data_IF_144975782377
#
_entry.id   IF_144975782377
#
_cell.length_a   1.000
_cell.length_b   1.000
_cell.length_c   1.000
_cell.angle_alpha   90.00
_cell.angle_beta   90.00
_cell.angle_gamma   90.00
#
_symmetry.space_group_name_H-M   'P 1'
#
loop_
_entity.id
_entity.type
_entity.pdbx_description
1 polymer ?
#
# COMPACT_ATOMS: atom_id res chain seq x y z
N UNK A 1 3.36 -47.78 70.17
CA UNK A 1 2.25 -48.18 70.17
C UNK A 1 1.46 -47.01 70.05
N UNK A 2 0.12 -46.98 69.36
CA UNK A 2 -1.10 -45.88 69.48
C UNK A 2 -0.68 -44.88 68.71
N UNK A 3 -1.17 -44.14 67.69
CA UNK A 3 -2.32 -44.34 67.07
C UNK A 3 -3.32 -42.76 66.88
N UNK A 4 -3.93 -42.09 66.33
CA UNK A 4 -4.59 -42.59 64.84
C UNK A 4 -4.88 -41.69 64.39
N UNK A 5 -4.47 -41.18 62.59
CA UNK A 5 -6.18 -41.02 61.98
C UNK A 5 -6.54 -39.44 61.77
N UNK A 6 -6.23 -38.78 61.02
CA UNK A 6 -7.41 -38.09 60.12
C UNK A 6 -7.05 -37.48 58.93
N UNK A 7 -7.45 -38.29 57.75
CA UNK A 7 -7.12 -37.82 56.40
C UNK A 7 -8.10 -36.99 55.88
N UNK A 8 -7.68 -36.30 55.07
CA UNK A 8 -8.60 -36.12 53.70
C UNK A 8 -8.30 -34.82 52.74
N UNK A 9 -7.27 -34.68 51.93
CA UNK A 9 -7.72 -33.88 50.55
C UNK A 9 -8.87 -34.27 49.68
N UNK A 10 -9.28 -33.28 49.00
CA UNK A 10 -9.84 -33.47 48.23
C UNK A 10 -9.77 -32.48 46.49
N UNK A 11 -9.65 -33.61 45.50
CA UNK A 11 -9.83 -33.52 43.96
C UNK A 11 -11.20 -33.26 43.17
N UNK A 12 -10.81 -32.87 42.51
CA UNK A 12 -12.07 -32.53 41.04
C UNK A 12 -13.61 -33.93 41.43
N UNK A 13 -14.48 -32.98 40.83
CA UNK A 13 -15.52 -33.46 39.72
C UNK A 13 -16.67 -31.93 39.36
N UNK A 14 -17.26 -32.41 38.39
CA UNK A 14 -17.61 -31.57 37.11
C UNK A 14 -19.47 -32.46 37.54
N UNK A 15 -20.14 -31.73 37.52
CA UNK A 15 -21.70 -31.95 37.16
C UNK A 15 -22.64 -31.53 36.09
N UNK A 16 -23.17 -31.83 35.32
CA UNK A 16 -24.22 -31.83 34.19
C UNK A 16 -25.80 -31.89 35.36
N UNK A 17 -26.34 -30.76 34.97
CA UNK A 17 -28.32 -31.37 34.93
C UNK A 17 -28.72 -30.69 33.87
N UNK A 18 -29.70 -31.64 33.64
CA UNK A 18 -30.30 -31.70 32.57
C UNK A 18 -31.80 -32.34 32.56
N UNK A 19 -33.61 -31.45 32.20
CA UNK A 19 -34.78 -31.81 32.71
C UNK A 19 -35.33 -30.68 32.37
N UNK A 20 -36.72 -30.34 31.77
CA UNK A 20 -37.23 -31.23 31.17
C UNK A 20 -38.72 -30.56 30.89
N UNK A 21 -39.58 -31.36 29.88
CA UNK A 21 -40.35 -30.29 29.16
C UNK A 21 -42.00 -30.09 30.14
N UNK A 22 -42.20 -28.90 29.17
CA UNK A 22 -43.61 -29.32 28.71
C UNK A 22 -44.46 -28.46 27.33
N UNK A 23 -45.25 -29.02 27.03
CA UNK A 23 -46.01 -29.29 25.37
C UNK A 23 -47.20 -28.32 25.82
N UNK A 24 -47.26 -27.86 24.87
CA UNK A 24 -48.68 -27.14 24.35
C UNK A 24 -48.66 -26.77 22.99
N UNK A 25 -49.84 -27.14 22.20
CA UNK A 25 -50.29 -27.25 20.91
C UNK A 25 -51.16 -26.47 20.28
N UNK A 26 -51.30 -26.07 18.99
CA UNK A 26 -52.03 -25.52 17.66
C UNK A 26 -52.19 -24.33 17.52
N UNK A 27 -51.85 -23.93 16.30
CA UNK A 27 -52.47 -22.41 15.62
C UNK A 27 -51.86 -22.08 14.52
N UNK A 28 -51.93 -22.56 13.44
CA UNK A 28 -51.68 -23.00 11.78
C UNK A 28 -52.03 -20.97 11.69
N UNK A 29 -50.70 -20.67 10.74
CA UNK A 29 -51.27 -20.06 8.93
C UNK A 29 -50.17 -18.87 8.88
N UNK A 30 -49.42 -19.25 7.79
CA UNK A 30 -48.85 -18.37 6.71
C UNK A 30 -47.08 -18.39 6.29
N UNK A 31 -46.63 -18.99 5.94
CA UNK A 31 -45.79 -18.13 4.90
C UNK A 31 -44.84 -17.23 5.18
N UNK A 32 -43.82 -16.70 4.60
CA UNK A 32 -42.95 -17.88 3.99
C UNK A 32 -41.16 -16.89 4.30
N UNK A 33 -40.31 -17.87 4.90
CA UNK A 33 -39.07 -17.36 4.99
C UNK A 33 -37.79 -17.25 4.21
N UNK A 34 -36.88 -16.15 4.27
CA UNK A 34 -35.55 -16.27 3.61
C UNK A 34 -34.75 -15.81 4.80
N UNK A 35 -34.26 -16.97 5.06
CA UNK A 35 -33.14 -16.63 6.33
C UNK A 35 -31.99 -17.51 5.77
N UNK A 36 -30.69 -16.58 5.59
CA UNK A 36 -29.24 -16.81 5.97
C UNK A 36 -28.61 -17.93 6.21
N UNK A 37 -27.41 -18.02 5.50
CA UNK A 37 -27.01 -19.22 6.16
C UNK A 37 -25.17 -19.46 5.16
N UNK A 38 -24.00 -19.06 6.24
CA UNK A 38 -23.08 -19.04 5.86
C UNK A 38 -22.59 -20.58 5.82
N UNK A 39 -21.44 -20.99 5.42
CA UNK A 39 -20.18 -21.74 5.51
C UNK A 39 -19.88 -22.79 4.38
N UNK A 40 -18.98 -22.94 4.47
CA UNK A 40 -17.57 -24.21 4.16
C UNK A 40 -17.32 -23.99 2.30
N UNK A 41 -16.01 -24.03 2.57
CA UNK A 41 -15.36 -24.62 1.37
C UNK A 41 -15.15 -25.42 0.99
N UNK A 42 -14.94 -25.81 -0.96
CA UNK A 42 -14.84 -26.90 -1.11
C UNK A 42 -14.03 -26.70 -2.64
N UNK A 43 -12.68 -27.46 -2.70
CA UNK A 43 -11.56 -27.54 -3.82
C UNK A 43 -12.28 -27.69 -4.95
N UNK A 44 -12.56 -27.52 -6.07
CA UNK A 44 -12.80 -28.46 -7.32
C UNK A 44 -11.49 -28.07 -8.37
N UNK A 45 -11.71 -29.63 -8.28
CA UNK A 45 -11.06 -29.36 -9.76
C UNK A 45 -11.18 -29.28 -11.24
N UNK A 46 -9.82 -28.27 -11.61
CA UNK A 46 -9.97 -28.36 -12.85
C UNK A 46 -9.44 -29.50 -13.72
N UNK A 47 -10.89 -30.07 -14.43
CA UNK A 47 -10.33 -31.11 -15.39
C UNK A 47 -10.37 -30.64 -16.90
N UNK A 48 -9.10 -30.53 -17.19
CA UNK A 48 -8.67 -30.60 -18.38
C UNK A 48 -9.79 -30.88 -20.02
N UNK A 49 -9.40 -29.51 -20.38
CA UNK A 49 -10.20 -29.26 -21.96
C UNK A 49 -9.23 -28.55 -22.81
N UNK A 50 -8.49 -29.58 -23.04
CA UNK A 50 -7.47 -28.72 -24.51
C UNK A 50 -7.83 -27.92 -25.08
N UNK A 51 -8.33 -26.46 -25.54
CA UNK A 51 -8.93 -26.07 -26.63
C UNK A 51 -7.73 -25.23 -27.32
N UNK A 52 -7.77 -25.36 -28.31
CA UNK A 52 -6.39 -24.89 -29.44
C UNK A 52 -6.11 -23.76 -29.11
N UNK A 53 -4.86 -23.60 -29.03
CA UNK A 53 -3.96 -22.35 -29.17
C UNK A 53 -4.01 -21.55 -30.46
N UNK A 54 -4.59 -21.48 -30.91
CA UNK A 54 -4.59 -20.14 -32.20
C UNK A 54 -3.58 -19.13 -32.03
N UNK A 55 -2.81 -18.88 -33.06
CA UNK A 55 -2.29 -17.80 -32.81
C UNK A 55 -2.96 -16.54 -32.63
N UNK A 56 -2.61 -16.04 -31.46
CA UNK A 56 -4.30 -14.82 -30.78
C UNK A 56 -3.97 -13.53 -32.31
N UNK A 57 -4.72 -13.00 -32.66
CA UNK A 57 -4.63 -12.15 -33.90
C UNK A 57 -4.37 -10.96 -32.70
N UNK A 58 -3.44 -9.95 -32.46
CA UNK A 58 -3.30 -8.96 -31.73
C UNK A 58 -4.00 -7.86 -31.98
N UNK A 59 -4.94 -7.81 -30.77
CA UNK A 59 -6.55 -6.85 -31.14
C UNK A 59 -5.99 -5.80 -30.71
N UNK A 60 -5.68 -4.81 -32.08
CA UNK A 60 -5.33 -3.77 -31.77
C UNK A 60 -6.65 -2.51 -31.68
N UNK A 61 -6.15 -1.89 -30.78
CA UNK A 61 -7.38 -0.70 -30.06
C UNK A 61 -7.30 0.35 -31.28
N UNK A 62 -8.67 1.02 -31.61
CA UNK A 62 -8.53 1.87 -32.67
C UNK A 62 -9.38 3.60 -32.35
N UNK A 63 -9.46 3.11 -31.27
CA UNK A 63 -9.87 4.46 -30.83
C UNK A 63 -8.88 5.79 -30.81
N UNK A 64 -9.09 6.64 -31.85
CA UNK A 64 -8.33 8.14 -31.74
C UNK A 64 -8.56 9.35 -30.66
N UNK A 65 -8.97 9.00 -29.64
CA UNK A 65 -9.34 9.90 -28.29
C UNK A 65 -8.77 8.94 -26.90
N UNK A 66 -8.81 9.94 -26.02
CA UNK A 66 -8.72 9.68 -24.81
C UNK A 66 -9.48 9.00 -23.98
N UNK A 67 -11.03 9.30 -24.58
CA UNK A 67 -12.08 8.28 -24.36
C UNK A 67 -12.61 7.91 -25.59
N UNK A 68 -13.49 6.35 -25.74
CA UNK A 68 -14.21 6.15 -26.53
C UNK A 68 -15.39 6.87 -26.91
N UNK A 69 -15.82 7.00 -28.10
CA UNK A 69 -17.29 8.71 -28.24
C UNK A 69 -17.94 7.60 -27.78
N UNK A 70 -18.74 6.23 -27.91
CA UNK A 70 -19.81 5.66 -27.11
C UNK A 70 -19.58 5.40 -25.48
N UNK A 71 -18.85 6.37 -24.95
CA UNK A 71 -18.60 6.00 -23.26
C UNK A 71 -18.97 7.52 -23.15
N UNK A 72 -18.07 8.71 -23.86
CA UNK A 72 -18.07 10.11 -23.56
C UNK A 72 -19.83 10.34 -23.71
N UNK A 73 -20.59 9.95 -25.11
CA UNK A 73 -21.81 10.50 -25.04
C UNK A 73 -22.59 9.67 -24.10
N UNK A 74 -22.32 8.56 -23.22
CA UNK A 74 -23.34 7.81 -22.16
C UNK A 74 -22.78 8.51 -21.05
N UNK A 75 -21.57 8.83 -21.15
CA UNK A 75 -21.17 9.72 -19.29
C UNK A 75 -21.76 11.36 -19.43
N UNK A 76 -22.08 11.62 -20.76
CA UNK A 76 -22.75 13.08 -20.81
C UNK A 76 -24.22 12.77 -20.62
N UNK A 77 -24.84 11.65 -21.10
CA UNK A 77 -26.50 11.38 -20.59
C UNK A 77 -26.84 11.57 -19.19
N UNK A 78 -25.33 10.53 -18.56
CA UNK A 78 -26.09 10.39 -17.50
C UNK A 78 -25.42 11.05 -16.20
N UNK A 79 -24.39 12.06 -16.49
CA UNK A 79 -24.03 13.41 -15.95
C UNK A 79 -22.97 12.71 -14.95
N UNK A 80 -22.38 11.75 -15.70
CA UNK A 80 -21.34 10.75 -15.14
C UNK A 80 -19.98 11.39 -15.24
N UNK A 81 -19.78 13.05 -15.84
CA UNK A 81 -18.22 13.43 -15.73
C UNK A 81 -17.38 13.78 -14.35
N UNK A 82 -16.33 13.83 -14.87
CA UNK A 82 -15.45 13.82 -13.77
C UNK A 82 -15.05 15.96 -14.06
N UNK A 83 -14.21 16.66 -12.88
CA UNK A 83 -14.69 17.76 -12.80
C UNK A 83 -13.71 18.02 -14.08
N UNK A 84 -12.46 17.68 -14.44
CA UNK A 84 -11.78 17.87 -15.65
C UNK A 84 -12.12 17.39 -16.90
N UNK A 85 -13.29 16.92 -16.99
CA UNK A 85 -13.80 16.42 -18.28
C UNK A 85 -15.10 17.27 -18.85
N UNK A 86 -15.34 18.30 -17.79
CA UNK A 86 -16.59 19.37 -17.79
C UNK A 86 -16.26 20.40 -19.16
N UNK A 87 -16.73 20.84 -19.69
CA UNK A 87 -16.58 22.13 -20.40
C UNK A 87 -17.34 22.70 -20.08
N UNK A 88 -16.87 24.00 -19.53
CA UNK A 88 -17.37 24.82 -19.01
C UNK A 88 -18.20 24.71 -17.24
N UNK A 89 -17.29 23.61 -16.67
CA UNK A 89 -18.06 23.12 -15.46
C UNK A 89 -19.21 22.12 -15.55
N UNK A 90 -19.57 22.49 -16.97
CA UNK A 90 -21.24 21.58 -16.91
C UNK A 90 -21.10 20.03 -17.15
N UNK A 91 -21.69 19.44 -15.81
CA UNK A 91 -21.47 18.21 -16.04
C UNK A 91 -22.39 17.18 -16.75
N UNK A 92 -22.97 17.94 -17.82
CA UNK A 92 -23.71 16.79 -19.12
C UNK A 92 -22.85 17.23 -20.74
N UNK A 93 -21.99 18.32 -20.31
CA UNK A 93 -21.44 18.54 -21.51
C UNK A 93 -19.72 18.52 -21.73
N UNK A 94 -19.14 17.57 -22.57
CA UNK A 94 -17.71 17.42 -22.76
C UNK A 94 -17.33 18.01 -23.95
N UNK A 95 -15.84 17.35 -24.04
CA UNK A 95 -15.43 17.50 -25.33
C UNK A 95 -14.28 16.36 -25.52
N UNK A 96 -14.17 15.81 -27.21
CA UNK A 96 -13.29 15.10 -27.14
C UNK A 96 -11.56 14.67 -26.64
N UNK A 97 -10.91 16.55 -26.14
CA UNK A 97 -9.96 16.69 -25.67
C UNK A 97 -9.80 16.52 -24.05
N UNK A 98 -10.98 16.74 -23.34
CA UNK A 98 -11.22 16.77 -22.22
C UNK A 98 -11.47 15.10 -21.43
N UNK A 99 -12.15 14.46 -22.09
CA UNK A 99 -12.95 13.17 -21.48
C UNK A 99 -11.51 11.89 -21.34
N UNK A 100 -11.32 11.42 -20.49
CA UNK A 100 -10.66 10.19 -20.36
C UNK A 100 -11.54 9.11 -20.00
N UNK A 101 -11.17 7.51 -20.62
CA UNK A 101 -11.73 6.42 -20.28
C UNK A 101 -12.26 5.97 -18.95
N UNK A 102 -13.23 5.78 -18.19
CA UNK A 102 -13.04 5.50 -17.06
C UNK A 102 -12.54 3.98 -16.90
N UNK A 103 -12.09 3.67 -15.83
CA UNK A 103 -12.00 1.88 -15.54
C UNK A 103 -13.06 1.68 -15.74
N UNK A 104 -12.87 0.23 -16.04
CA UNK A 104 -14.29 -0.99 -16.01
C UNK A 104 -14.11 -1.89 -15.43
N UNK A 105 -14.91 -2.23 -13.91
CA UNK A 105 -14.55 -3.14 -13.32
C UNK A 105 -14.97 -4.49 -14.11
N UNK A 106 -15.70 -4.72 -14.82
CA UNK A 106 -16.29 -6.05 -15.42
C UNK A 106 -16.22 -5.86 -16.56
N UNK A 107 -15.06 -6.24 -17.07
CA UNK A 107 -15.58 -5.94 -18.90
C UNK A 107 -16.00 -7.48 -19.44
N UNK A 108 -16.91 -7.37 -20.54
CA UNK A 108 -16.98 -8.75 -21.24
C UNK A 108 -16.58 -8.71 -23.00
N UNK A 109 -15.02 -9.69 -22.68
CA UNK A 109 -14.78 -9.53 -23.48
C UNK A 109 -15.22 -9.71 -25.24
N UNK A 110 -16.15 -10.44 -24.96
CA UNK A 110 -17.42 -10.81 -26.02
C UNK A 110 -18.01 -9.51 -26.65
N UNK A 111 -18.13 -8.27 -26.10
CA UNK A 111 -18.50 -7.36 -26.77
C UNK A 111 -18.11 -6.01 -27.18
N UNK A 112 -16.09 -6.28 -26.32
CA UNK A 112 -15.60 -5.46 -27.10
C UNK A 112 -15.07 -4.95 -28.16
N UNK A 113 -15.25 -3.89 -28.76
CA UNK A 113 -14.94 -3.41 -30.27
C UNK A 113 -13.17 -3.27 -29.89
N UNK A 114 -12.61 -2.96 -31.23
CA UNK A 114 -11.58 -2.19 -31.30
C UNK A 114 -11.47 -0.77 -31.19
N UNK A 115 -13.01 -0.38 -31.51
CA UNK A 115 -13.11 1.11 -31.09
C UNK A 115 -13.27 1.75 -29.78
N UNK A 116 -13.62 0.64 -28.67
CA UNK A 116 -13.63 0.95 -27.66
C UNK A 116 -12.38 1.07 -26.90
N UNK A 117 -11.12 0.76 -27.36
CA UNK A 117 -9.71 0.60 -27.17
C UNK A 117 -8.99 1.55 -27.53
N UNK A 118 -8.02 2.44 -27.08
CA UNK A 118 -7.08 3.07 -27.27
C UNK A 118 -6.00 2.58 -27.65
N UNK A 119 -4.97 2.96 -29.11
CA UNK A 119 -3.89 2.38 -29.75
C UNK A 119 -3.04 3.11 -28.29
N UNK A 120 -1.76 2.07 -28.35
CA UNK A 120 -0.50 2.78 -27.74
C UNK A 120 0.14 4.02 -27.83
N UNK A 121 -0.32 4.68 -28.67
CA UNK A 121 0.34 6.09 -29.00
C UNK A 121 -0.78 6.65 -28.23
N UNK A 122 -1.83 6.63 -28.27
CA UNK A 122 -3.03 7.70 -27.67
C UNK A 122 -3.04 7.14 -25.99
N UNK A 123 -2.65 5.80 -25.83
CA UNK A 123 -2.52 5.07 -24.27
C UNK A 123 -1.06 6.36 -23.96
N UNK A 124 -0.28 6.57 -24.31
CA UNK A 124 1.12 7.29 -24.05
C UNK A 124 0.89 8.76 -23.68
N UNK A 125 -0.21 9.04 -25.10
CA UNK A 125 -0.53 10.49 -24.87
C UNK A 125 -1.47 11.28 -23.63
N UNK A 126 -2.51 9.96 -23.27
CA UNK A 126 -3.27 9.79 -22.52
C UNK A 126 -2.54 10.03 -20.98
N UNK A 127 -1.66 9.06 -20.91
CA UNK A 127 -0.77 9.03 -19.61
C UNK A 127 -0.16 10.61 -19.43
N UNK A 128 0.42 11.34 -20.48
CA UNK A 128 1.35 12.28 -20.32
C UNK A 128 0.04 13.74 -20.08
N UNK A 129 -1.10 13.15 -20.04
CA UNK A 129 -1.98 14.40 -20.00
C UNK A 129 -2.36 14.00 -18.74
N UNK A 130 -2.44 13.08 -18.17
CA UNK A 130 -2.49 12.41 -16.80
C UNK A 130 -1.80 12.98 -15.57
N UNK A 131 -0.56 13.03 -15.83
CA UNK A 131 0.79 13.27 -15.33
C UNK A 131 1.12 14.81 -15.77
N UNK A 132 0.85 15.45 -16.24
CA UNK A 132 0.73 16.70 -16.09
C UNK A 132 -0.09 17.68 -15.05
N UNK A 133 -1.89 16.79 -15.04
CA UNK A 133 -2.78 17.48 -13.91
C UNK A 133 -1.71 17.36 -12.43
N UNK A 134 -0.93 16.36 -12.31
CA UNK A 134 -0.78 16.52 -10.57
C UNK A 134 0.61 17.74 -10.68
N UNK A 135 1.01 18.38 -11.51
CA UNK A 135 1.72 19.85 -11.30
C UNK A 135 0.60 20.81 -11.19
N UNK A 136 -0.80 20.63 -11.85
CA UNK A 136 -1.44 22.32 -11.35
C UNK A 136 -2.04 21.84 -10.04
N UNK A 137 -1.95 23.27 -9.65
CA UNK A 137 -2.57 23.54 -8.79
C UNK A 137 -3.97 23.97 -8.70
N UNK A 138 -4.86 23.81 -9.71
CA UNK A 138 -6.14 24.80 -9.61
C UNK A 138 -6.65 23.87 -8.77
N UNK A 139 -6.91 22.45 -8.40
CA UNK A 139 -7.76 21.56 -7.79
C UNK A 139 -6.74 20.64 -6.67
N UNK A 140 -7.44 20.19 -5.40
CA UNK A 140 -6.94 19.64 -4.66
C UNK A 140 -6.39 18.40 -4.68
N UNK A 141 -5.33 17.90 -4.08
CA UNK A 141 -4.67 16.91 -4.63
C UNK A 141 -5.49 15.30 -4.26
N UNK A 142 -6.75 15.48 -3.47
CA UNK A 142 -7.06 14.72 -3.84
C UNK A 142 -8.24 14.05 -4.53
N UNK A 143 -8.78 15.39 -5.46
CA UNK A 143 -9.66 15.37 -6.66
C UNK A 143 -9.02 15.07 -7.54
N UNK A 144 -7.53 15.59 -7.67
CA UNK A 144 -6.28 14.94 -8.92
C UNK A 144 -6.64 13.28 -8.88
N UNK A 145 -5.75 12.93 -7.70
CA UNK A 145 -5.41 11.60 -7.07
C UNK A 145 -6.42 11.14 -7.65
N UNK A 146 -7.94 10.99 -7.39
CA UNK A 146 -9.04 10.02 -7.23
C UNK A 146 -9.25 9.91 -8.62
N UNK A 147 -9.15 10.80 -9.85
CA UNK A 147 -9.58 11.11 -11.05
C UNK A 147 -8.22 10.11 -11.78
N UNK A 148 -6.91 10.32 -11.34
CA UNK A 148 -6.04 10.10 -12.13
C UNK A 148 -5.51 8.48 -11.34
N UNK A 149 -5.67 7.90 -10.59
CA UNK A 149 -5.99 6.64 -9.73
C UNK A 149 -6.95 5.84 -10.67
N UNK A 150 -8.23 6.34 -10.97
CA UNK A 150 -8.90 5.64 -11.94
C UNK A 150 -8.36 5.05 -13.47
N UNK A 151 -8.43 6.58 -14.18
CA UNK A 151 -7.64 6.13 -15.37
C UNK A 151 -6.36 5.65 -15.59
N UNK A 152 -5.56 5.53 -14.55
CA UNK A 152 -4.25 4.50 -14.81
C UNK A 152 -5.16 3.05 -14.99
N UNK A 153 -5.76 2.91 -14.09
CA UNK A 153 -5.91 1.67 -14.61
C UNK A 153 -7.04 1.28 -15.11
N UNK A 154 -7.50 2.38 -15.72
CA UNK A 154 -8.06 2.13 -17.46
C UNK A 154 -7.20 1.98 -18.54
N UNK A 155 -5.91 2.67 -18.51
CA UNK A 155 -4.70 2.70 -19.51
C UNK A 155 -4.22 1.83 -19.02
N UNK A 156 -3.65 0.54 -17.88
CA UNK A 156 -3.44 -0.90 -17.58
C UNK A 156 -4.09 -1.51 -18.49
N UNK A 157 -5.78 -1.52 -17.88
CA UNK A 157 -6.42 -2.35 -18.59
C UNK A 157 -6.91 -2.29 -19.85
N UNK A 158 -6.27 -0.94 -20.50
CA UNK A 158 -6.48 -1.14 -22.17
C UNK A 158 -4.97 -1.93 -22.97
N UNK A 159 -3.72 -1.76 -21.98
CA UNK A 159 -2.37 -2.86 -22.39
C UNK A 159 -2.37 -4.28 -22.48
N UNK A 160 -3.27 -4.11 -20.85
CA UNK A 160 -3.63 -6.09 -20.41
C UNK A 160 -4.44 -6.69 -21.71
N UNK A 161 -5.56 -6.00 -22.11
CA UNK A 161 -6.39 -6.35 -23.27
C UNK A 161 -5.93 -6.82 -24.57
N UNK A 162 -5.11 -5.72 -24.98
CA UNK A 162 -4.54 -5.51 -26.26
C UNK A 162 -3.01 -6.36 -26.20
N UNK A 163 -2.73 -7.09 -25.03
CA UNK A 163 -1.36 -7.73 -24.74
C UNK A 163 -0.24 -6.81 -25.44
N UNK A 164 0.13 -5.63 -24.66
CA UNK A 164 1.01 -4.78 -25.27
C UNK A 164 2.11 -5.39 -24.37
N UNK A 165 3.24 -5.53 -25.07
CA UNK A 165 4.37 -5.82 -23.54
C UNK A 165 5.49 -4.84 -24.40
N UNK A 166 5.87 -4.46 -25.02
CA UNK A 166 6.88 -3.19 -25.52
C UNK A 166 7.43 -2.29 -24.55
N UNK A 167 8.68 -1.67 -25.09
CA UNK A 167 9.11 -0.92 -24.07
C UNK A 167 8.16 0.30 -24.30
N UNK A 168 7.73 0.84 -24.95
CA UNK A 168 6.70 2.46 -24.66
C UNK A 168 5.41 1.60 -23.46
N UNK A 169 5.05 0.40 -23.32
CA UNK A 169 4.32 -0.31 -22.00
C UNK A 169 5.36 0.13 -21.21
N UNK A 170 6.30 -0.73 -20.92
CA UNK A 170 7.53 -0.22 -20.04
C UNK A 170 7.60 1.10 -19.01
N UNK A 171 7.73 2.41 -20.05
CA UNK A 171 8.26 3.40 -19.46
C UNK A 171 6.50 4.05 -19.05
N UNK A 172 5.47 3.68 -19.67
CA UNK A 172 3.65 3.86 -19.16
C UNK A 172 3.80 3.27 -17.53
N UNK A 173 4.20 2.01 -17.58
CA UNK A 173 4.08 1.44 -16.04
C UNK A 173 5.15 2.13 -15.13
N UNK A 174 6.41 2.88 -15.91
CA UNK A 174 7.02 3.41 -14.81
C UNK A 174 6.63 4.75 -14.31
N UNK A 175 6.02 5.44 -15.07
CA UNK A 175 5.27 6.31 -15.02
C UNK A 175 4.13 6.38 -13.97
N UNK A 176 3.05 5.50 -14.18
CA UNK A 176 2.02 5.11 -13.23
C UNK A 176 2.59 4.66 -12.13
N UNK A 177 3.62 4.08 -11.75
CA UNK A 177 4.21 3.26 -10.64
C UNK A 177 4.72 4.69 -9.67
N UNK A 178 4.85 5.34 -10.31
CA UNK A 178 6.00 6.67 -9.64
C UNK A 178 4.94 7.11 -8.99
N UNK A 179 3.65 7.92 -9.58
CA UNK A 179 1.94 8.23 -9.27
C UNK A 179 2.00 7.46 -8.59
N UNK A 180 1.48 6.07 -8.18
CA UNK A 180 1.51 5.42 -7.36
C UNK A 180 1.65 5.71 -5.79
N UNK A 181 3.60 5.97 -5.92
CA UNK A 181 4.48 5.98 -4.52
C UNK A 181 4.45 7.18 -4.29
N UNK A 182 4.21 8.42 -5.10
CA UNK A 182 3.96 10.11 -5.07
C UNK A 182 2.48 9.94 -3.97
N UNK A 183 1.68 9.18 -4.92
CA UNK A 183 0.20 9.33 -3.90
C UNK A 183 0.20 8.57 -2.69
N UNK A 184 1.26 7.59 -2.28
CA UNK A 184 1.01 6.86 -1.26
C UNK A 184 1.46 7.56 -0.27
N UNK A 185 2.75 8.68 -0.62
CA UNK A 185 3.60 9.06 0.56
C UNK A 185 2.07 10.45 1.07
N UNK A 186 1.78 11.24 0.20
CA UNK A 186 1.05 12.65 0.07
C UNK A 186 -0.19 11.64 0.94
N UNK A 187 -1.07 10.65 0.28
CA UNK A 187 -2.01 9.74 1.31
C UNK A 187 -1.26 9.53 2.67
N UNK A 188 -0.45 9.21 2.85
CA UNK A 188 0.11 8.71 4.43
C UNK A 188 0.51 9.96 5.05
N UNK A 189 0.56 10.85 4.71
CA UNK A 189 0.68 12.81 5.32
C UNK A 189 -0.77 13.13 5.66
N UNK A 190 -1.55 12.84 5.20
CA UNK A 190 -2.76 13.29 5.57
C UNK A 190 -3.65 12.16 6.04
N UNK A 191 -3.29 10.90 6.58
CA UNK A 191 -3.98 9.72 7.10
C UNK A 191 -4.76 9.81 8.26
N UNK A 192 -4.62 11.07 8.89
CA UNK A 192 -5.49 12.11 10.18
C UNK A 192 -6.88 11.68 10.03
N UNK A 193 -7.15 12.01 8.54
CA UNK A 193 -8.72 11.86 8.23
C UNK A 193 -8.85 11.00 7.93
N UNK A 194 -9.93 10.38 8.57
CA UNK A 194 -10.50 8.98 8.31
C UNK A 194 -10.86 8.47 6.88
N UNK A 195 -11.45 9.81 5.80
CA UNK A 195 -11.62 9.20 5.11
C UNK A 195 -10.39 8.98 3.83
N UNK A 196 -9.12 9.34 4.67
CA UNK A 196 -8.02 9.10 3.60
C UNK A 196 -7.35 7.81 4.18
N UNK A 197 -7.87 6.94 5.20
CA UNK A 197 -6.60 5.82 5.31
C UNK A 197 -7.60 4.52 4.41
N UNK A 198 -8.78 4.89 3.94
CA UNK A 198 -9.42 4.09 3.18
C UNK A 198 -8.89 3.99 1.59
N UNK A 199 -8.53 5.20 1.32
CA UNK A 199 -8.08 5.70 0.18
C UNK A 199 -6.43 5.40 -0.30
N UNK A 200 -5.89 5.64 0.76
CA UNK A 200 -4.45 5.20 1.25
C UNK A 200 -4.03 3.74 0.83
N UNK A 201 -5.29 2.93 1.30
CA UNK A 201 -4.87 1.17 1.02
C UNK A 201 -5.05 0.82 -0.30
N UNK A 202 -6.50 1.66 -0.49
CA UNK A 202 -6.61 1.33 -2.13
C UNK A 202 -5.50 1.44 -3.01
N UNK A 203 -5.16 2.80 -2.83
CA UNK A 203 -3.48 3.65 -3.60
C UNK A 203 -2.56 2.15 -3.48
N UNK A 204 -2.41 1.79 -2.15
CA UNK A 204 -1.46 0.70 -2.37
C UNK A 204 -1.59 -0.54 -2.99
N UNK A 205 -2.92 -1.13 -2.94
CA UNK A 205 -2.98 -2.43 -3.91
C UNK A 205 -3.22 -2.22 -5.10
N UNK A 206 -3.37 -0.74 -5.80
CA UNK A 206 -2.88 -0.67 -7.06
C UNK A 206 -1.72 -0.55 -7.22
N UNK A 207 -0.62 0.31 -6.37
CA UNK A 207 0.49 0.33 -6.49
C UNK A 207 1.37 -1.02 -6.70
N UNK A 208 0.92 -1.61 -5.79
CA UNK A 208 1.59 -3.25 -5.79
C UNK A 208 1.39 -4.08 -6.75
N UNK A 209 0.04 -3.95 -7.36
CA UNK A 209 -0.50 -4.61 -8.78
C UNK A 209 0.51 -3.86 -9.53
N UNK A 210 0.42 -2.65 -10.23
CA UNK A 210 1.28 -1.66 -10.96
C UNK A 210 2.57 -2.02 -11.05
N UNK A 211 3.21 -2.51 -9.85
CA UNK A 211 4.48 -2.90 -9.93
C UNK A 211 4.99 -3.76 -10.28
N UNK A 212 3.84 -5.23 -9.96
CA UNK A 212 3.97 -6.59 -10.22
C UNK A 212 4.20 -6.46 -11.56
N UNK A 213 3.06 -5.60 -12.49
CA UNK A 213 2.99 -5.56 -13.91
C UNK A 213 4.46 -5.01 -14.77
N UNK A 214 4.99 -3.65 -14.13
CA UNK A 214 6.20 -3.32 -14.69
C UNK A 214 7.14 -4.69 -14.61
N UNK A 215 7.36 -5.03 -13.48
CA UNK A 215 8.67 -6.01 -13.21
C UNK A 215 8.35 -7.25 -14.00
N UNK A 216 7.16 -7.69 -14.26
CA UNK A 216 6.71 -8.99 -15.26
C UNK A 216 7.20 -8.42 -16.33
N UNK A 217 6.67 -7.00 -17.22
CA UNK A 217 7.46 -6.31 -18.12
C UNK A 217 9.24 -6.89 -18.33
N UNK A 218 9.51 -5.70 -17.11
CA UNK A 218 10.85 -6.48 -17.11
C UNK A 218 11.71 -7.70 -17.64
N UNK A 219 11.00 -8.74 -16.99
CA UNK A 219 11.35 -10.07 -17.59
C UNK A 219 11.11 -10.28 -18.36
N UNK A 220 9.69 -10.37 -19.34
CA UNK A 220 9.25 -10.38 -20.42
C UNK A 220 10.80 -9.61 -21.94
N UNK A 221 11.12 -8.29 -21.40
CA UNK A 221 11.31 -7.58 -22.27
C UNK A 221 13.13 -7.99 -21.88
N UNK A 222 13.21 -9.08 -21.20
CA UNK A 222 14.69 -9.51 -20.75
C UNK A 222 15.30 -10.43 -22.19
N UNK A 223 16.16 -8.85 -23.06
CA UNK A 223 17.25 -9.59 -24.03
C UNK A 223 18.32 -9.56 -23.63
N UNK A 224 19.21 -11.53 -23.77
CA UNK A 224 20.74 -11.48 -23.19
C UNK A 224 21.71 -10.38 -22.34
N UNK A 225 21.53 -8.88 -22.98
CA UNK A 225 22.68 -8.35 -22.41
C UNK A 225 22.08 -6.77 -22.25
N UNK A 226 20.58 -6.59 -22.31
CA UNK A 226 19.65 -5.15 -22.01
C UNK A 226 18.99 -5.29 -20.69
N UNK A 227 19.75 -4.49 -19.39
CA UNK A 227 19.21 -4.10 -18.20
C UNK A 227 18.56 -2.39 -18.82
N UNK A 228 16.81 -2.49 -18.22
CA UNK A 228 16.79 -1.12 -18.19
C UNK A 228 16.95 -0.63 -17.43
N UNK A 229 17.41 1.06 -17.45
CA UNK A 229 18.19 2.02 -16.55
C UNK A 229 17.61 2.11 -15.59
N UNK A 230 16.05 1.97 -15.48
CA UNK A 230 15.25 2.18 -14.11
C UNK A 230 15.20 0.79 -13.08
N UNK A 231 15.39 -0.49 -13.86
CA UNK A 231 14.98 -1.79 -13.53
C UNK A 231 14.92 -1.64 -11.79
N UNK A 232 16.55 -1.20 -11.47
CA UNK A 232 16.62 -1.41 -10.23
C UNK A 232 15.96 -0.55 -9.11
N UNK A 233 15.80 0.88 -9.25
CA UNK A 233 15.01 1.75 -8.40
C UNK A 233 13.66 0.77 -8.60
N UNK A 234 12.89 0.50 -9.17
CA UNK A 234 11.75 -0.28 -9.40
C UNK A 234 11.67 -1.83 -8.62
N UNK A 235 12.79 -2.27 -8.29
CA UNK A 235 13.06 -3.98 -7.96
C UNK A 235 13.20 -3.17 -6.28
N UNK A 236 13.85 -1.93 -6.06
CA UNK A 236 13.79 -1.56 -4.86
C UNK A 236 12.82 -1.12 -4.07
N UNK A 237 11.87 -0.94 -4.81
CA UNK A 237 10.55 -0.35 -4.05
C UNK A 237 9.97 -1.75 -3.86
N UNK A 238 10.13 -2.81 -4.55
CA UNK A 238 9.16 -3.68 -4.35
C UNK A 238 9.80 -4.24 -3.41
N UNK A 239 11.18 -4.52 -2.93
CA UNK A 239 12.06 -5.02 -1.45
C UNK A 239 11.37 -4.02 -0.76
N UNK A 240 11.36 -2.75 -0.39
CA UNK A 240 10.93 -2.17 0.58
C UNK A 240 9.18 -1.88 1.10
N UNK A 241 8.50 -2.02 -0.08
CA UNK A 241 6.78 -2.25 0.12
C UNK A 241 6.93 -3.73 0.98
N UNK A 242 7.79 -4.55 1.75
CA UNK A 242 7.57 -5.93 1.91
C UNK A 242 7.95 -5.66 3.70
N UNK A 243 8.55 -3.71 4.18
CA UNK A 243 9.06 -3.89 5.68
C UNK A 243 7.98 -4.19 6.76
N UNK A 244 6.55 -3.90 6.33
CA UNK A 244 5.64 -3.98 7.48
C UNK A 244 4.76 -5.29 7.45
N UNK A 245 4.97 -5.14 8.64
CA UNK A 245 4.46 -6.62 9.45
C UNK A 245 2.93 -7.23 9.11
N UNK A 246 1.94 -6.28 8.37
CA UNK A 246 0.66 -5.70 7.92
C UNK A 246 0.78 -5.88 6.44
N UNK A 247 1.42 -5.73 5.92
CA UNK A 247 1.19 -5.98 4.20
C UNK A 247 0.68 -7.46 4.15
N UNK A 248 -0.33 -7.38 3.15
CA UNK A 248 -0.53 -8.80 2.80
C UNK A 248 0.26 -9.11 2.00
N UNK A 249 0.92 -10.63 1.90
CA UNK A 249 1.66 -11.35 1.47
C UNK A 249 1.75 -11.09 -0.15
N UNK A 250 2.75 -10.04 -0.81
CA UNK A 250 2.77 -9.71 -2.05
C UNK A 250 3.58 -10.73 -2.57
N UNK A 251 2.90 -11.80 -3.39
CA UNK A 251 3.34 -12.31 -4.14
C UNK A 251 3.93 -14.00 -3.19
N UNK A 252 5.37 -14.02 -3.74
CA UNK A 252 6.29 -14.99 -3.28
C UNK A 252 6.83 -14.26 -2.01
N UNK A 253 7.63 -15.01 -1.47
CA UNK A 253 8.54 -14.80 -0.70
C UNK A 253 9.77 -14.63 -0.77
N UNK A 254 10.24 -13.15 -0.33
CA UNK A 254 11.78 -12.11 -1.04
C UNK A 254 12.70 -13.36 -1.33
N UNK A 255 12.67 -14.41 -0.51
CA UNK A 255 14.08 -15.19 -0.52
C UNK A 255 14.12 -16.25 -1.81
N UNK A 256 12.65 -15.93 -2.44
CA UNK A 256 12.93 -16.71 -3.61
C UNK A 256 12.88 -16.07 -4.65
N UNK A 257 12.19 -14.98 -4.46
CA UNK A 257 12.30 -13.44 -5.71
C UNK A 257 13.53 -13.19 -6.18
N UNK A 258 14.23 -12.90 -4.99
CA UNK A 258 15.94 -12.53 -5.44
C UNK A 258 16.86 -13.75 -5.79
N UNK A 259 16.37 -14.82 -5.81
CA UNK A 259 16.66 -15.75 -6.91
C UNK A 259 16.61 -15.48 -8.41
N UNK A 260 15.59 -14.89 -8.78
CA UNK A 260 15.33 -14.44 -10.22
C UNK A 260 16.13 -13.38 -11.04
N UNK A 261 16.40 -12.56 -9.87
CA UNK A 261 17.11 -11.67 -10.43
C UNK A 261 18.66 -11.49 -10.60
N UNK A 262 18.73 -10.66 -11.87
CA UNK A 262 19.78 -10.91 -12.28
C UNK A 262 21.37 -10.00 -11.53
N UNK A 263 22.16 -10.47 -11.95
CA UNK A 263 23.90 -10.09 -11.19
C UNK A 263 24.03 -8.89 -11.37
N UNK A 264 23.63 -7.90 -12.45
CA UNK A 264 23.76 -6.34 -12.45
C UNK A 264 22.33 -5.67 -11.57
N UNK A 265 21.47 -6.45 -11.60
CA UNK A 265 20.63 -5.65 -10.70
C UNK A 265 20.40 -5.89 -8.98
N UNK A 266 21.14 -7.53 -8.75
CA UNK A 266 21.04 -7.12 -7.42
C UNK A 266 22.69 -6.44 -7.11
N UNK A 267 23.57 -6.19 -7.83
CA UNK A 267 25.30 -5.10 -7.56
C UNK A 267 24.50 -3.72 -7.43
N UNK A 268 23.31 -3.37 -8.15
CA UNK A 268 22.85 -1.89 -8.12
C UNK A 268 23.05 -1.32 -6.74
N UNK A 269 23.14 0.13 -6.65
CA UNK A 269 23.32 0.96 -5.28
C UNK A 269 21.64 0.79 -4.96
N UNK A 270 20.63 0.71 -5.82
CA UNK A 270 19.34 0.89 -5.28
C UNK A 270 18.87 -0.16 -4.40
N UNK A 271 19.31 -1.60 -5.30
CA UNK A 271 19.09 -2.67 -3.97
C UNK A 271 20.01 -3.29 -3.23
N UNK A 272 20.93 -2.35 -3.26
CA UNK A 272 22.10 -2.88 -2.17
C UNK A 272 21.38 -1.84 -0.60
N UNK A 273 21.18 -1.08 -1.14
CA UNK A 273 20.12 0.06 -0.27
C UNK A 273 18.81 -0.66 0.35
N UNK A 274 18.03 -0.83 -0.86
CA UNK A 274 16.83 -1.42 -0.17
C UNK A 274 17.11 -2.88 0.49
N UNK A 275 18.10 -3.81 0.20
CA UNK A 275 18.79 -4.59 1.61
C UNK A 275 19.17 -4.84 2.60
N UNK A 276 19.92 -3.49 2.85
CA UNK A 276 20.44 -2.82 4.20
C UNK A 276 19.11 -2.01 4.87
N UNK A 277 18.44 -1.62 4.31
CA UNK A 277 17.29 -0.84 4.98
C UNK A 277 16.26 -2.37 5.60
N UNK A 278 16.16 -3.65 4.49
CA UNK A 278 15.40 -4.35 5.08
C UNK A 278 15.97 -5.37 6.40
N UNK A 279 17.41 -5.07 6.16
CA UNK A 279 18.21 -6.04 7.14
C UNK A 279 18.13 -4.93 8.66
N UNK A 280 18.16 -4.22 8.53
CA UNK A 280 18.30 -3.23 9.65
C UNK A 280 16.96 -2.95 10.09
N UNK A 281 15.85 -2.66 9.56
CA UNK A 281 14.65 -3.20 9.95
C UNK A 281 14.27 -4.56 10.71
N UNK A 282 14.57 -5.52 10.14
CA UNK A 282 14.16 -6.55 10.49
C UNK A 282 15.03 -7.26 11.85
N UNK A 283 16.45 -7.06 11.69
CA UNK A 283 17.11 -6.94 13.21
C UNK A 283 17.00 -5.69 14.28
N UNK A 284 15.99 -5.07 13.72
CA UNK A 284 15.62 -3.66 15.16
C UNK A 284 16.97 -2.84 15.37
N UNK A 285 18.08 -2.22 14.19
CA UNK A 285 18.63 -1.78 14.03
C UNK A 285 18.40 -0.43 13.75
N UNK A 286 17.74 0.56 14.40
CA UNK A 286 17.12 2.09 14.00
C UNK A 286 18.22 2.89 13.45
N UNK A 287 19.38 2.38 13.94
CA UNK A 287 20.90 3.49 13.98
C UNK A 287 21.13 3.32 12.68
N UNK A 288 21.43 2.01 11.98
CA UNK A 288 21.78 1.79 10.43
C UNK A 288 20.61 2.25 9.78
N UNK A 289 19.34 2.29 10.10
CA UNK A 289 18.42 1.87 9.20
C UNK A 289 18.45 3.92 9.06
N UNK A 290 17.58 4.87 10.34
CA UNK A 290 17.99 6.21 10.10
C UNK A 290 19.19 6.26 9.54
N UNK A 291 20.35 6.26 9.77
CA UNK A 291 21.87 7.00 9.09
C UNK A 291 21.69 6.27 7.30
N UNK A 292 21.40 5.03 7.07
CA UNK A 292 20.95 4.88 5.88
C UNK A 292 20.10 5.01 4.79
N UNK A 293 19.04 5.29 5.55
CA UNK A 293 17.67 6.05 5.35
C UNK A 293 18.19 7.56 4.52
N UNK A 294 18.37 8.27 5.48
CA UNK A 294 19.22 9.98 5.24
C UNK A 294 20.34 10.13 4.36
N UNK A 295 21.35 9.21 4.10
CA UNK A 295 22.72 9.18 3.02
C UNK A 295 22.40 8.62 2.13
N UNK A 296 21.30 8.31 1.46
CA UNK A 296 21.27 7.25 0.78
C UNK A 296 20.08 7.18 -0.31
N UNK A 297 18.59 7.44 0.28
CA UNK A 297 17.09 7.00 -0.28
C UNK A 297 17.58 8.15 -1.59
N UNK A 298 17.14 7.90 -2.42
CA UNK A 298 16.42 8.47 -3.75
C UNK A 298 14.62 8.77 -3.35
N UNK A 299 14.09 9.79 -4.15
CA UNK A 299 13.00 10.49 -3.66
C UNK A 299 11.91 9.56 -3.68
N UNK A 300 11.93 8.48 -4.58
CA UNK A 300 11.06 7.52 -4.74
C UNK A 300 11.03 6.45 -3.49
N UNK A 301 12.38 6.23 -2.99
CA UNK A 301 12.45 5.39 -1.94
C UNK A 301 12.40 5.93 -0.76
N UNK A 302 12.03 7.12 -0.49
CA UNK A 302 12.07 7.94 0.92
C UNK A 302 10.29 7.68 1.08
N UNK A 303 9.41 8.26 -0.24
CA UNK A 303 8.18 8.20 -0.03
C UNK A 303 7.57 6.74 0.44
N UNK A 304 8.43 5.69 0.06
CA UNK A 304 8.11 4.09 0.48
C UNK A 304 8.15 3.91 1.71
N UNK A 305 8.98 4.46 2.41
CA UNK A 305 9.78 4.53 3.71
C UNK A 305 8.86 5.25 4.66
N UNK A 306 8.73 6.42 4.41
CA UNK A 306 8.33 7.49 5.33
C UNK A 306 6.90 6.65 5.97
N UNK A 307 6.12 6.22 5.54
CA UNK A 307 5.08 5.08 6.66
C UNK A 307 5.47 3.95 7.49
N UNK A 308 6.97 3.70 7.70
CA UNK A 308 7.80 2.44 8.77
C UNK A 308 8.30 3.57 9.10
N UNK A 309 8.26 4.77 9.19
CA UNK A 309 9.46 5.33 10.06
C UNK A 309 9.00 5.59 11.50
N UNK A 310 8.20 5.52 11.42
CA UNK A 310 7.40 5.77 12.91
C UNK A 310 7.21 4.74 13.84
N UNK A 311 7.15 3.62 13.33
CA UNK A 311 7.20 2.00 13.94
C UNK A 311 8.65 2.05 14.26
N UNK A 312 9.60 2.22 13.13
CA UNK A 312 10.87 2.29 13.96
C UNK A 312 11.56 2.92 14.92
N UNK A 313 10.60 4.16 14.98
CA UNK A 313 10.76 5.15 16.17
C UNK A 313 10.21 4.30 17.07
N UNK A 314 9.15 4.30 17.49
CA UNK A 314 8.83 3.03 18.63
C UNK A 314 9.13 1.92 19.47
N UNK A 315 9.92 1.53 18.15
CA UNK A 315 10.68 0.06 18.45
C UNK A 315 12.12 0.67 19.16
N UNK A 316 12.59 1.70 18.67
CA UNK A 316 13.60 2.32 19.20
C UNK A 316 13.66 2.75 20.20
N UNK A 317 12.49 3.65 20.98
CA UNK A 317 12.03 4.18 22.22
C UNK A 317 11.74 2.69 23.18
N UNK A 318 11.51 1.72 22.82
CA UNK A 318 11.22 0.52 23.42
C UNK A 318 12.42 0.17 24.25
N UNK A 319 12.89 -0.22 23.00
CA UNK A 319 14.46 -0.30 23.35
C UNK A 319 15.33 0.26 23.94
N UNK A 320 15.46 1.74 24.07
CA UNK A 320 15.98 2.50 24.95
C UNK A 320 15.62 2.60 26.31
N UNK A 321 14.04 2.87 26.32
CA UNK A 321 13.42 2.66 27.90
C UNK A 321 13.66 1.48 28.45
N UNK A 322 13.63 0.32 27.42
CA UNK A 322 14.18 -0.89 28.28
C UNK A 322 15.15 -1.11 28.76
N UNK A 323 16.80 -0.91 27.87
CA UNK A 323 18.28 -1.26 28.10
C UNK A 323 18.37 -0.07 28.50
N UNK A 324 17.66 1.22 28.60
CA UNK A 324 18.32 2.27 29.70
C UNK A 324 19.14 2.28 31.08
N UNK A 325 19.89 2.81 31.66
CA UNK A 325 19.95 2.78 33.15
C UNK A 325 19.36 3.58 33.95
N UNK A 326 18.35 3.62 35.11
CA UNK A 326 16.95 4.12 35.86
C UNK A 326 18.21 5.62 36.54
N UNK A 327 19.05 5.43 36.42
CA UNK A 327 19.60 6.87 37.28
C UNK A 327 20.23 7.81 36.04
N UNK A 328 20.63 7.38 35.15
CA UNK A 328 21.04 8.23 33.94
C UNK A 328 19.96 8.58 32.71
N UNK A 329 18.50 9.05 33.06
CA UNK A 329 17.91 9.52 31.83
C UNK A 329 18.65 9.98 30.41
N UNK A 330 18.12 9.86 29.50
CA UNK A 330 18.70 10.24 28.30
C UNK A 330 18.43 11.67 27.86
N UNK A 331 19.24 12.57 27.32
CA UNK A 331 18.53 13.54 26.81
C UNK A 331 18.13 13.60 25.45
N UNK A 332 16.83 14.05 25.46
CA UNK A 332 15.77 14.49 24.58
C UNK A 332 16.57 14.76 23.33
N UNK A 333 17.32 15.81 23.86
CA UNK A 333 18.30 16.19 22.62
C UNK A 333 19.12 15.32 21.57
N UNK A 334 19.96 14.70 22.23
CA UNK A 334 20.88 13.47 21.85
C UNK A 334 19.96 12.05 21.34
N UNK A 335 18.68 12.13 21.81
CA UNK A 335 17.78 11.01 21.29
C UNK A 335 16.88 11.28 19.95
N UNK A 336 16.72 13.19 19.71
CA UNK A 336 16.21 13.65 18.48
C UNK A 336 17.23 13.66 17.17
N UNK A 337 18.30 13.42 17.83
CA UNK A 337 19.71 13.35 16.55
C UNK A 337 19.45 11.90 15.97
N UNK A 338 19.29 11.14 16.89
CA UNK A 338 19.39 9.53 16.55
C UNK A 338 18.49 9.25 15.73
N UNK A 339 17.00 9.68 16.46
CA UNK A 339 16.01 9.25 15.62
C UNK A 339 15.28 9.87 14.64
N UNK A 340 15.74 11.10 14.00
CA UNK A 340 15.91 12.13 13.21
C UNK A 340 14.53 12.52 13.09
N UNK A 341 14.57 13.51 14.43
CA UNK A 341 13.04 13.86 14.67
C UNK A 341 13.23 15.02 15.48
N UNK A 342 12.49 16.35 15.25
CA UNK A 342 12.81 17.58 15.70
C UNK A 342 12.43 17.27 17.72
N UNK A 343 13.30 17.71 18.43
CA UNK A 343 12.99 17.59 19.84
C UNK A 343 11.47 17.93 20.48
N UNK A 344 10.82 18.69 19.86
CA UNK A 344 9.51 18.90 20.61
C UNK A 344 8.56 17.69 19.98
N UNK A 345 8.60 17.38 18.37
CA UNK A 345 7.60 16.16 18.02
C UNK A 345 8.29 14.68 18.62
N UNK A 346 9.26 14.53 19.18
CA UNK A 346 10.01 13.43 20.05
C UNK A 346 9.15 13.23 21.55
N UNK A 347 9.22 14.93 21.85
CA UNK A 347 8.59 15.06 23.56
C UNK A 347 7.24 14.41 23.15
N UNK A 348 6.20 14.72 22.23
CA UNK A 348 5.21 14.54 21.59
C UNK A 348 5.13 13.29 21.64
N UNK A 349 5.79 12.50 20.59
CA UNK A 349 5.90 11.06 20.66
C UNK A 349 6.20 9.98 21.44
N UNK A 350 7.15 10.47 22.50
CA UNK A 350 7.00 9.88 23.93
C UNK A 350 5.79 9.27 24.50
N UNK A 351 5.52 11.13 24.63
CA UNK A 351 4.04 10.90 25.55
C UNK A 351 2.90 9.60 24.81
N UNK A 352 3.01 9.85 23.22
CA UNK A 352 1.96 9.02 22.62
C UNK A 352 2.18 7.62 22.30
N UNK A 353 3.39 7.57 23.04
CA UNK A 353 3.67 5.71 23.51
C UNK A 353 3.61 5.44 25.01
N UNK A 354 3.10 6.77 25.60
CA UNK A 354 2.81 6.04 26.86
C UNK A 354 4.45 6.43 27.91
N UNK A 355 4.85 7.56 27.32
CA UNK A 355 6.31 7.70 27.93
C UNK A 355 6.23 9.01 29.02
N UNK A 356 6.98 9.14 29.62
CA UNK A 356 6.87 9.97 30.54
C UNK A 356 8.10 11.58 30.79
N UNK A 357 8.21 12.55 30.07
CA UNK A 357 9.48 12.89 29.98
C UNK A 357 9.62 14.14 31.15
N UNK A 358 10.63 14.39 31.34
CA UNK A 358 11.15 15.39 32.41
C UNK A 358 11.92 16.25 31.90
N UNK A 359 12.28 17.74 32.91
CA UNK A 359 13.00 18.51 32.37
C UNK A 359 13.85 18.92 33.97
N UNK A 360 15.04 18.95 33.67
CA UNK A 360 16.29 19.14 34.63
C UNK A 360 16.68 20.47 35.17
N UNK A 361 17.19 20.79 35.71
CA UNK A 361 17.78 22.17 36.93
C UNK A 361 18.16 22.94 35.52
N UNK A 362 18.99 22.67 34.38
CA UNK A 362 18.96 23.54 33.28
C UNK A 362 18.02 23.61 32.15
N UNK A 363 16.87 23.39 32.42
CA UNK A 363 16.03 23.36 31.07
C UNK A 363 15.65 22.41 30.00
N UNK A 364 16.98 21.48 30.27
CA UNK A 364 16.70 20.38 28.88
C UNK A 364 15.79 19.32 29.61
N UNK A 365 14.95 18.67 28.37
CA UNK A 365 15.00 17.42 28.16
C UNK A 365 15.16 16.17 28.66
N UNK A 366 14.43 15.32 29.82
CA UNK A 366 15.41 14.19 29.63
C UNK A 366 14.09 13.55 29.79
N UNK A 367 14.20 11.90 29.21
CA UNK A 367 13.70 10.86 28.86
C UNK A 367 14.21 9.51 29.79
N UNK A 368 13.30 9.65 30.87
CA UNK A 368 13.18 8.35 32.24
C UNK A 368 13.68 7.06 31.10
N UNK A 369 14.09 6.07 31.94
CA UNK A 369 14.13 4.71 31.22
C UNK A 369 13.58 3.93 32.44
N UNK A 370 13.11 2.36 31.87
CA UNK A 370 12.48 1.41 32.96
C UNK A 370 11.10 2.21 33.11
N UNK A 371 10.33 2.81 32.53
CA UNK A 371 8.89 3.17 32.35
C UNK A 371 7.98 2.17 31.95
N UNK A 372 7.21 1.51 32.64
CA UNK A 372 6.52 0.57 32.69
C UNK A 372 5.19 0.54 32.28
N UNK A 373 4.73 1.60 31.50
CA UNK A 373 3.79 2.69 30.85
C UNK A 373 3.81 2.09 29.37
N UNK A 374 4.89 2.01 28.61
CA UNK A 374 5.26 2.06 27.20
C UNK A 374 4.18 1.19 26.49
N UNK A 375 3.47 1.71 25.44
CA UNK A 375 2.51 1.04 24.85
C UNK A 375 2.96 1.34 23.59
N UNK A 376 2.71 0.21 22.29
CA UNK A 376 2.98 0.40 21.06
C UNK A 376 1.56 1.43 20.69
N UNK A 377 1.61 2.56 20.05
CA UNK A 377 -0.08 3.16 19.59
C UNK A 377 -0.88 1.94 18.86
N UNK A 378 -2.08 2.03 19.18
CA UNK A 378 -2.56 1.66 18.10
C UNK A 378 -3.71 1.88 16.75
N UNK A 379 -3.21 3.36 16.99
CA UNK A 379 -4.24 3.99 16.19
C UNK A 379 -3.93 4.82 15.10
N UNK A 380 -2.45 4.46 14.25
CA UNK A 380 -1.64 5.08 13.72
C UNK A 380 -0.67 5.77 13.91
N UNK A 381 0.39 6.19 13.39
CA UNK A 381 1.51 7.34 14.12
C UNK A 381 0.83 9.06 13.64
N UNK A 382 1.09 9.65 14.12
CA UNK A 382 0.64 11.07 13.57
C UNK A 382 2.22 11.12 12.52
N UNK A 383 2.38 12.08 11.48
CA UNK A 383 3.30 12.52 10.74
C UNK A 383 3.93 13.44 11.55
N UNK A 384 5.36 12.97 11.43
CA UNK A 384 6.59 13.96 12.01
C UNK A 384 7.96 13.79 10.58
N UNK A 385 8.25 14.70 10.68
CA UNK A 385 9.05 15.41 9.82
C UNK A 385 10.66 14.20 10.01
N UNK A 386 11.13 13.72 8.89
CA UNK A 386 12.26 13.21 8.98
C UNK A 386 13.44 13.83 8.79
N UNK A 387 14.33 14.11 9.66
CA UNK A 387 15.88 15.28 10.13
C UNK A 387 16.48 14.68 8.63
N UNK A 388 17.26 15.70 7.82
CA UNK A 388 17.78 15.32 7.09
C UNK A 388 17.54 15.25 5.50
N UNK A 389 15.52 15.00 5.36
CA UNK A 389 15.43 14.47 3.73
C UNK A 389 14.70 15.89 3.89
N UNK A 390 14.40 17.29 4.41
CA UNK A 390 13.43 18.05 4.59
C UNK A 390 12.84 18.48 2.96
N UNK A 391 13.99 18.37 2.03
CA UNK A 391 14.00 18.83 0.70
C UNK A 391 13.03 17.85 -0.13
N UNK A 392 12.61 16.76 0.48
CA UNK A 392 11.68 15.68 -0.42
C UNK A 392 10.64 15.46 0.42
N UNK A 393 9.92 16.58 1.41
CA UNK A 393 8.74 16.76 2.28
C UNK A 393 8.35 18.20 1.46
N UNK A 394 8.73 18.93 0.51
CA UNK A 394 8.60 20.08 -0.33
C UNK A 394 7.77 19.24 -2.10
#
# INVERSE_FOLDING_TARGET
MEGGNRNRGFSFSQTRRRGGDRVSTFGERGTAKCSRGRSSASTSDLNNTQEDAQPSSNFVGTCPYMCPERERIQREKLRDLAVFERLNGNPGKSSPALVVKKFCRTISTKYVQASDMRPITVLEDTLNYLLSLLESKEHSFEVVHDFVFDRTRSIRQDLTMQNIVNNKAVYMYEGMVKFHVVSHYKLWCSISDPNTASVHHLNLEQLTKTLASLLNLYEVNRNSNHVHEKEAEFHSLYVLLHLGSSSQPMGEPLSLWFRRLSTPVLKSKEICFARRILRSFRLGNYKDFFCTAAAQASYLQFCVLMPYINEVRAMALSCINFGGYKLHPYPLLDLSEHLMIKESDLDSFCNYCGLETCTDESGNKLLPTKQTTFNHPKGGFQNYSFLGLQEYER
#
